data_IF_843394149449
#
_entry.id   IF_843394149449
#
_cell.length_a   1.000
_cell.length_b   1.000
_cell.length_c   1.000
_cell.angle_alpha   90.00
_cell.angle_beta   90.00
_cell.angle_gamma   90.00
#
_symmetry.space_group_name_H-M   'P 1'
#
loop_
_entity.id
_entity.type
_entity.pdbx_description
1 polymer ?
#
# COMPACT_ATOMS: atom_id res chain seq x y z
N UNK A 1 3.58 10.72 -4.92
CA UNK A 1 4.31 12.33 -4.33
C UNK A 1 4.95 12.75 -5.21
N UNK A 2 5.57 13.70 -5.86
CA UNK A 2 6.35 14.20 -6.52
C UNK A 2 6.97 15.57 -5.20
N UNK A 3 8.18 15.56 -4.58
CA UNK A 3 8.59 16.49 -3.79
C UNK A 3 9.35 17.73 -5.15
N UNK A 4 8.45 18.89 -5.41
CA UNK A 4 7.54 19.53 -6.08
C UNK A 4 9.95 20.59 -6.01
N UNK A 5 10.24 20.50 -5.24
CA UNK A 5 11.71 21.30 -5.61
C UNK A 5 12.58 20.97 -6.75
N UNK A 6 13.00 18.97 -6.19
CA UNK A 6 13.87 18.58 -7.36
C UNK A 6 13.20 17.45 -7.94
N UNK A 7 12.10 17.64 -8.33
CA UNK A 7 11.40 16.39 -9.14
C UNK A 7 11.63 14.73 -8.72
N UNK A 8 12.16 15.01 -7.04
CA UNK A 8 12.13 13.42 -6.37
C UNK A 8 10.39 12.70 -6.30
N UNK A 9 10.62 11.84 -6.82
CA UNK A 9 9.51 10.37 -6.58
C UNK A 9 9.99 9.90 -5.47
N UNK A 10 9.07 10.15 -3.73
CA UNK A 10 9.12 9.80 -2.68
C UNK A 10 8.32 8.66 -2.27
N UNK A 11 8.71 7.52 -2.21
CA UNK A 11 8.38 6.43 -1.75
C UNK A 11 8.92 6.06 -0.06
N UNK A 12 7.28 5.84 0.98
CA UNK A 12 7.38 5.47 1.86
C UNK A 12 7.32 4.20 1.84
N UNK A 13 8.18 3.21 2.54
CA UNK A 13 7.45 2.10 2.71
C UNK A 13 7.68 2.37 4.85
N UNK A 14 6.28 1.43 5.28
CA UNK A 14 5.94 1.53 6.24
C UNK A 14 4.98 0.05 6.74
N UNK A 15 4.79 -0.12 8.14
CA UNK A 15 4.52 -1.57 8.42
C UNK A 15 2.73 -0.60 9.10
N UNK A 16 2.36 -2.21 8.95
CA UNK A 16 0.45 -1.89 9.55
C UNK A 16 0.39 -2.65 10.64
N UNK A 17 -0.40 -2.01 11.35
CA UNK A 17 -0.76 -3.21 12.97
C UNK A 17 -2.21 -3.05 12.63
N UNK A 18 -2.50 -4.30 13.60
CA UNK A 18 -4.09 -4.81 13.67
C UNK A 18 -4.51 -3.51 14.49
N UNK A 19 -5.67 -2.99 14.68
CA UNK A 19 -6.55 -2.22 15.83
C UNK A 19 -7.85 -3.32 15.93
N UNK A 20 -7.55 -3.24 16.94
CA UNK A 20 -8.40 -4.42 17.74
C UNK A 20 -10.04 -3.62 17.99
N UNK A 21 -9.71 -2.07 18.49
CA UNK A 21 -11.07 -1.15 18.09
C UNK A 21 -12.10 -1.26 17.24
N UNK A 22 -11.57 -1.11 15.85
CA UNK A 22 -12.19 -1.20 14.75
C UNK A 22 -12.10 -2.27 14.16
N UNK A 23 -11.60 -3.80 14.56
CA UNK A 23 -10.98 -4.95 13.62
C UNK A 23 -10.27 -4.63 12.37
N UNK A 24 -9.59 -3.44 11.84
CA UNK A 24 -8.92 -3.34 10.69
C UNK A 24 -7.76 -3.51 10.81
N UNK A 25 -7.02 -3.84 10.18
CA UNK A 25 -5.70 -3.63 9.94
C UNK A 25 -5.09 -2.23 9.14
N UNK A 26 -4.55 -1.29 10.38
CA UNK A 26 -4.07 0.26 9.80
C UNK A 26 -2.55 0.35 9.41
N UNK A 27 -2.20 1.55 8.64
CA UNK A 27 -0.43 1.72 9.18
C UNK A 27 -0.17 2.56 9.97
N UNK A 28 0.94 2.22 10.40
CA UNK A 28 1.52 2.78 12.16
C UNK A 28 1.45 4.09 11.79
N UNK A 29 1.29 5.00 12.90
CA UNK A 29 1.30 6.48 12.88
C UNK A 29 0.23 6.67 11.62
N UNK A 30 -1.09 6.06 11.59
CA UNK A 30 -2.47 6.63 10.53
C UNK A 30 -2.53 7.86 10.12
N UNK A 31 -2.86 8.38 10.99
CA UNK A 31 -3.19 10.10 11.79
C UNK A 31 -2.17 10.85 10.81
N UNK A 32 -1.06 10.59 10.74
CA UNK A 32 -0.06 10.72 9.56
C UNK A 32 0.00 10.49 8.06
N UNK A 33 -0.03 9.37 7.80
CA UNK A 33 -0.37 8.70 6.50
C UNK A 33 -1.81 9.46 5.73
N UNK A 34 -2.66 9.44 7.06
CA UNK A 34 -4.23 9.97 6.43
C UNK A 34 -4.38 11.14 5.76
N UNK A 35 -3.29 11.90 6.46
CA UNK A 35 -3.22 13.73 6.11
C UNK A 35 -2.23 13.21 4.30
N UNK A 36 -1.48 12.62 4.25
CA UNK A 36 -0.75 12.63 2.94
C UNK A 36 -1.53 12.70 1.70
N UNK A 37 -1.81 13.46 0.27
CA UNK A 37 -2.06 13.15 -0.39
C UNK A 37 -1.41 12.38 -1.37
N UNK A 38 -1.42 11.14 -1.41
CA UNK A 38 -0.54 9.79 -1.91
C UNK A 38 -1.34 8.81 -2.58
N UNK A 39 -0.25 8.60 -3.48
CA UNK A 39 -1.13 6.98 -3.86
C UNK A 39 -0.31 5.96 -2.72
N UNK A 40 -1.39 5.02 -2.25
CA UNK A 40 -1.47 4.24 -1.19
C UNK A 40 -1.19 2.83 -2.08
N UNK A 41 0.01 1.99 -1.86
CA UNK A 41 -0.30 0.83 -2.33
C UNK A 41 -0.24 -0.14 -0.86
N UNK A 42 -1.03 -1.30 -0.91
CA UNK A 42 -1.14 -2.09 0.20
C UNK A 42 -0.95 -3.57 -0.65
N UNK A 43 0.16 -4.07 -0.23
CA UNK A 43 0.60 -5.26 -0.38
C UNK A 43 -0.24 -6.63 0.63
N UNK A 44 -0.11 -7.55 -0.07
CA UNK A 44 -1.12 -8.39 1.11
C UNK A 44 -1.16 -9.89 0.68
N UNK A 45 -1.05 -10.84 1.54
CA UNK A 45 -0.69 -11.96 1.46
C UNK A 45 -2.03 -12.82 1.80
N UNK A 46 -2.69 -13.78 1.07
CA UNK A 46 -3.18 -15.16 1.71
C UNK A 46 -2.45 -16.35 2.19
N UNK A 47 -2.37 -16.65 3.16
CA UNK A 47 -1.85 -17.33 3.94
C UNK A 47 -2.35 -18.80 3.72
N UNK A 48 -3.65 -19.10 3.11
CA UNK A 48 -4.25 -20.35 2.50
C UNK A 48 -3.83 -21.05 1.43
N UNK A 49 -4.08 -19.74 0.66
CA UNK A 49 -3.60 -19.62 -0.90
C UNK A 49 -2.42 -19.40 -1.45
N UNK A 50 -1.25 -18.84 -0.32
CA UNK A 50 -0.14 -17.82 -0.78
C UNK A 50 -0.11 -17.04 -1.88
N UNK A 51 -1.07 -16.47 -2.52
CA UNK A 51 -1.65 -15.58 -3.47
C UNK A 51 -1.17 -14.23 -2.57
N UNK A 52 -0.77 -13.40 -3.13
CA UNK A 52 -0.39 -11.83 -3.19
C UNK A 52 -0.77 -11.60 -4.05
N UNK A 53 -1.74 -9.74 -3.15
CA UNK A 53 -2.57 -8.89 -4.06
C UNK A 53 -1.99 -7.55 -3.92
N UNK A 54 -2.03 -6.81 -4.55
CA UNK A 54 -1.64 -5.19 -4.26
C UNK A 54 -2.46 -4.51 -4.60
N UNK A 55 -3.16 -4.29 -4.14
CA UNK A 55 -4.45 -2.90 -4.52
C UNK A 55 -3.64 -1.27 -4.14
N UNK A 56 -3.99 -0.94 -5.12
CA UNK A 56 -3.68 1.07 -5.35
C UNK A 56 -4.66 1.56 -4.97
N UNK A 57 -4.86 2.56 -4.56
CA UNK A 57 -5.66 3.76 -4.16
C UNK A 57 -5.20 4.78 -4.31
N UNK A 58 -5.80 5.64 -5.26
CA UNK A 58 -5.16 6.73 -5.56
C UNK A 58 -5.89 8.00 -5.04
N UNK A 59 -6.61 8.16 -3.98
CA UNK A 59 -7.56 8.81 -2.89
C UNK A 59 -9.13 9.16 -3.59
N UNK A 60 -9.30 8.44 -4.76
CA UNK A 60 -10.41 8.49 -5.08
C UNK A 60 -11.26 7.24 -5.47
N UNK A 61 -12.34 6.96 -4.39
CA UNK A 61 -12.58 5.31 -4.14
C UNK A 61 -12.88 4.32 -5.45
N UNK A 62 -13.42 5.04 -6.04
CA UNK A 62 -13.61 5.13 -7.39
C UNK A 62 -12.94 4.29 -8.29
N UNK A 63 -11.08 4.83 -8.05
CA UNK A 63 -10.50 4.06 -8.71
C UNK A 63 -9.52 3.20 -8.09
N UNK A 64 -9.92 2.31 -7.42
CA UNK A 64 -9.21 1.59 -6.85
C UNK A 64 -8.87 0.08 -7.68
N UNK A 65 -7.59 -0.13 -7.60
CA UNK A 65 -6.90 -1.53 -8.59
C UNK A 65 -6.63 -2.20 -7.37
N UNK A 66 -6.96 -3.44 -8.00
CA UNK A 66 -6.62 -4.66 -7.48
C UNK A 66 -6.03 -5.58 -8.50
N UNK A 67 -4.15 -6.15 -8.42
CA UNK A 67 -3.84 -7.11 -9.01
C UNK A 67 -2.78 -8.01 -8.02
N UNK A 68 -2.99 -9.45 -8.89
CA UNK A 68 -2.39 -10.05 -8.30
C UNK A 68 -0.39 -10.21 -8.54
N UNK A 69 0.24 -10.23 -7.48
CA UNK A 69 1.86 -10.55 -8.35
C UNK A 69 2.58 -12.01 -7.36
N UNK A 70 3.81 -11.78 -8.26
CA UNK A 70 4.28 -12.90 -7.70
C UNK A 70 6.01 -12.10 -7.48
N UNK A 71 6.85 -12.91 -6.52
CA UNK A 71 7.85 -12.86 -6.04
C UNK A 71 9.14 -13.66 -6.54
N UNK A 72 9.68 -13.34 -7.61
CA UNK A 72 10.79 -13.97 -8.01
C UNK A 72 12.04 -13.36 -7.85
N UNK A 73 13.11 -14.17 -8.21
CA UNK A 73 14.06 -13.71 -7.93
C UNK A 73 15.16 -12.38 -8.82
N UNK A 74 14.58 -12.31 -9.88
CA UNK A 74 14.41 -11.11 -10.63
C UNK A 74 13.78 -10.21 -9.89
N UNK A 75 12.80 -10.05 -8.75
CA UNK A 75 12.16 -9.04 -8.65
C UNK A 75 10.39 -9.39 -8.67
N UNK A 76 9.51 -8.17 -8.63
CA UNK A 76 8.57 -8.03 -8.64
C UNK A 76 7.33 -8.77 -10.51
N UNK A 77 6.86 -9.32 -10.47
CA UNK A 77 6.34 -9.54 -11.85
C UNK A 77 4.47 -9.89 -11.06
N UNK A 78 4.16 -9.58 -12.48
CA UNK A 78 2.60 -9.05 -12.39
C UNK A 78 1.86 -10.39 -13.63
#
# INVERSE_FOLDING_TARGET
>A
MRCLREKIILVLIHEVSFNPSSGKTQPFFNKLYSRLKTINITLSKNFRSNKKTMEIDCGDTANRRKLNYEIRDSGISQ
#
